data_IF_908555715604
#
_entry.id   IF_908555715604
#
_cell.length_a   1.000
_cell.length_b   1.000
_cell.length_c   1.000
_cell.angle_alpha   90.00
_cell.angle_beta   90.00
_cell.angle_gamma   90.00
#
_symmetry.space_group_name_H-M   'P 1'
#
loop_
_entity.id
_entity.type
_entity.pdbx_description
1 polymer ?
#
# COMPACT_ATOMS: atom_id res chain seq x y z
N UNK A 1 15.40 34.85 -0.13
CA UNK A 1 14.70 34.22 -0.81
C UNK A 1 13.15 34.19 -0.66
N UNK A 2 12.40 35.23 -1.19
CA UNK A 2 11.18 34.99 -1.41
C UNK A 2 10.73 33.51 -2.23
N UNK A 3 10.03 32.77 -1.32
CA UNK A 3 8.90 32.09 -1.82
C UNK A 3 8.08 32.32 -2.54
N UNK A 4 7.56 32.65 -3.66
CA UNK A 4 6.25 33.03 -4.23
C UNK A 4 5.25 31.98 -3.83
N UNK A 5 4.18 32.87 -3.31
CA UNK A 5 3.29 31.70 -3.07
C UNK A 5 2.83 30.69 -3.60
N UNK A 6 3.12 29.76 -3.41
CA UNK A 6 2.50 28.46 -3.56
C UNK A 6 1.01 28.21 -4.69
N UNK A 7 0.82 28.24 -5.17
CA UNK A 7 -0.59 27.84 -5.71
C UNK A 7 -0.81 26.50 -4.96
N UNK A 8 -1.49 25.94 -3.70
CA UNK A 8 -1.64 25.27 -3.33
C UNK A 8 -2.21 23.95 -4.79
N UNK A 9 -1.49 23.04 -5.25
CA UNK A 9 -1.87 21.92 -6.28
C UNK A 9 -2.95 21.11 -5.66
N UNK A 10 -3.71 21.69 -5.97
CA UNK A 10 -4.90 19.89 -5.48
C UNK A 10 -4.78 19.11 -6.13
N UNK A 11 -3.84 17.78 -5.33
CA UNK A 11 -3.66 16.70 -6.20
C UNK A 11 -4.48 15.94 -6.11
N UNK A 12 -5.46 16.27 -5.05
CA UNK A 12 -6.40 14.68 -5.28
C UNK A 12 -7.70 14.93 -6.59
N UNK A 13 -7.31 16.15 -7.56
CA UNK A 13 -8.32 16.72 -8.65
C UNK A 13 -7.26 15.49 -9.84
N UNK A 14 -6.25 14.58 -9.56
CA UNK A 14 -5.68 14.44 -10.75
C UNK A 14 -5.81 12.88 -10.63
N UNK A 15 -6.11 12.76 -12.28
CA UNK A 15 -6.31 11.37 -13.05
C UNK A 15 -5.51 9.97 -12.24
N UNK A 16 -6.50 8.68 -12.01
CA UNK A 16 -6.42 7.99 -11.22
C UNK A 16 -4.84 7.05 -11.63
N UNK A 17 -4.28 7.51 -12.83
CA UNK A 17 -3.00 7.01 -13.06
C UNK A 17 -2.00 7.63 -12.53
N UNK A 18 -2.05 9.23 -12.61
CA UNK A 18 -1.55 10.13 -11.40
C UNK A 18 -1.25 9.74 -10.38
N UNK A 19 -2.64 9.53 -9.32
CA UNK A 19 -2.42 8.83 -7.90
C UNK A 19 -1.74 7.65 -7.82
N UNK A 20 -1.62 6.52 -9.04
CA UNK A 20 -0.48 5.91 -8.66
C UNK A 20 0.34 5.92 -8.58
N UNK A 21 1.38 7.45 -9.53
CA UNK A 21 2.20 7.60 -9.13
C UNK A 21 2.87 8.23 -7.79
N UNK A 22 1.88 9.28 -7.58
CA UNK A 22 1.76 9.63 -6.22
C UNK A 22 1.58 8.77 -5.33
N UNK A 23 1.43 7.71 -4.92
CA UNK A 23 1.76 6.61 -3.82
C UNK A 23 3.84 6.19 -3.89
N UNK A 24 4.08 6.77 -4.55
CA UNK A 24 5.51 6.79 -4.79
C UNK A 24 6.38 8.09 -4.29
N UNK A 25 5.27 9.04 -4.13
CA UNK A 25 6.04 10.48 -3.34
C UNK A 25 6.90 10.70 -2.44
N UNK A 26 7.75 11.51 -1.90
CA UNK A 26 8.11 11.37 -0.26
C UNK A 26 7.49 12.13 0.27
N UNK A 27 6.40 12.61 -0.15
CA UNK A 27 5.55 12.92 0.95
C UNK A 27 5.11 12.00 1.22
N UNK A 28 4.89 11.67 3.17
CA UNK A 28 3.68 10.74 3.66
C UNK A 28 2.55 10.97 3.49
N UNK A 29 2.03 12.12 3.35
CA UNK A 29 0.49 12.35 3.72
C UNK A 29 -0.26 12.40 2.29
N UNK A 30 0.78 12.72 1.15
CA UNK A 30 0.29 12.63 -0.04
C UNK A 30 0.38 11.13 -0.72
N UNK A 31 1.08 10.37 -0.15
CA UNK A 31 0.75 8.79 -0.28
C UNK A 31 -0.19 8.63 0.20
N UNK A 32 -0.60 8.30 1.05
CA UNK A 32 -1.55 7.89 2.09
C UNK A 32 -2.75 8.53 1.13
N UNK A 33 -3.33 9.86 1.03
CA UNK A 33 -4.22 10.21 0.18
C UNK A 33 -4.15 9.40 -1.05
N UNK A 34 -3.27 9.70 -1.96
CA UNK A 34 -3.25 9.14 -3.20
C UNK A 34 -3.75 7.52 -3.32
N UNK A 35 -3.00 6.71 -1.85
CA UNK A 35 -3.69 5.25 -1.49
C UNK A 35 -4.79 5.26 -1.20
N UNK A 36 -5.59 5.88 -0.53
CA UNK A 36 -7.12 5.80 -0.11
C UNK A 36 -7.84 6.34 -1.84
N UNK A 37 -7.57 7.27 -2.95
CA UNK A 37 -8.29 7.57 -3.93
C UNK A 37 -8.10 6.23 -4.69
N UNK A 38 -6.71 5.35 -4.86
CA UNK A 38 -6.96 4.19 -6.32
C UNK A 38 -7.65 3.09 -5.31
N UNK A 39 -7.33 2.72 -4.10
CA UNK A 39 -8.02 1.47 -3.22
C UNK A 39 -9.22 1.04 -3.55
N UNK A 40 -10.27 2.18 -3.72
CA UNK A 40 -11.85 1.48 -4.65
C UNK A 40 -11.49 1.03 -5.45
N UNK A 41 -11.05 1.58 -6.37
CA UNK A 41 -10.90 1.52 -7.96
C UNK A 41 -10.99 -0.07 -8.56
N UNK A 42 -9.86 -1.04 -7.42
CA UNK A 42 -9.67 -2.58 -7.88
C UNK A 42 -9.46 -2.75 -9.26
N UNK A 43 -8.84 -1.63 -10.02
CA UNK A 43 -8.20 -1.95 -11.46
C UNK A 43 -7.01 -2.90 -11.40
N UNK A 44 -7.06 -3.84 -12.32
CA UNK A 44 -5.66 -4.56 -12.07
C UNK A 44 -4.74 -3.55 -12.41
N UNK A 45 -4.41 -2.76 -13.16
CA UNK A 45 -3.18 -1.58 -13.15
C UNK A 45 -2.96 -0.58 -11.89
N UNK A 46 -3.86 -0.49 -10.94
CA UNK A 46 -4.01 -0.12 -9.74
C UNK A 46 -2.74 -0.98 -8.71
N UNK A 47 -3.34 -2.03 -8.69
CA UNK A 47 -2.58 -3.57 -7.97
C UNK A 47 -1.63 -3.29 -7.38
N UNK A 48 -0.17 -3.02 -7.98
CA UNK A 48 0.56 -2.97 -8.39
C UNK A 48 0.99 -1.69 -7.06
N UNK A 49 0.60 -0.96 -7.37
CA UNK A 49 0.93 0.65 -6.65
C UNK A 49 0.15 0.24 -4.83
N UNK A 50 -0.88 -0.30 -5.09
CA UNK A 50 -1.54 -0.89 -3.37
C UNK A 50 -0.26 -1.53 -2.99
N UNK A 51 0.01 -3.04 -3.75
CA UNK A 51 0.37 -3.96 -3.23
C UNK A 51 2.18 -4.01 -2.53
N UNK A 52 2.67 -2.66 -3.65
CA UNK A 52 4.11 -1.95 -3.32
C UNK A 52 3.98 -1.08 -1.91
N UNK A 53 3.34 -0.64 -1.58
CA UNK A 53 2.93 -0.19 -0.27
C UNK A 53 2.90 -1.34 1.40
N UNK A 54 2.43 -2.59 1.02
CA UNK A 54 2.79 -3.42 1.86
C UNK A 54 4.02 -3.54 2.30
N UNK A 55 4.77 -3.02 1.59
CA UNK A 55 6.86 -3.29 2.01
C UNK A 55 7.15 -1.60 2.34
N UNK A 56 6.68 -0.66 2.84
CA UNK A 56 6.79 0.41 3.13
C UNK A 56 7.00 0.37 4.95
N UNK A 57 7.45 1.29 4.85
CA UNK A 57 7.27 1.55 6.87
C UNK A 57 6.27 2.40 7.63
N UNK A 58 5.37 2.57 6.69
CA UNK A 58 4.22 3.92 7.11
C UNK A 58 3.42 3.34 7.37
N UNK A 59 3.06 2.68 9.24
CA UNK A 59 1.94 1.69 9.10
C UNK A 59 0.62 2.31 9.63
N UNK A 60 0.16 3.97 9.35
CA UNK A 60 -1.32 4.18 8.35
C UNK A 60 -1.58 3.94 7.67
N UNK A 61 -0.38 3.79 6.59
CA UNK A 61 -1.13 3.79 5.05
C UNK A 61 -1.04 2.18 5.00
N UNK A 62 -0.47 1.32 5.95
CA UNK A 62 -0.77 -0.28 5.94
C UNK A 62 -2.16 -0.57 6.52
N UNK A 63 -2.48 0.25 7.83
CA UNK A 63 -4.14 0.08 8.56
C UNK A 63 -5.14 0.47 6.95
N UNK A 64 -4.76 1.48 6.71
CA UNK A 64 -6.20 2.30 5.62
C UNK A 64 -6.16 1.00 4.61
N UNK A 65 -4.92 0.32 4.27
CA UNK A 65 -4.79 -0.90 3.25
C UNK A 65 -5.86 -2.07 3.79
N UNK A 66 -5.20 -2.50 5.15
CA UNK A 66 -5.77 -3.68 5.87
C UNK A 66 -7.15 -3.05 6.22
N UNK A 67 -7.74 -2.49 6.28
CA UNK A 67 -9.17 -1.96 6.49
C UNK A 67 -9.87 -1.86 5.41
N UNK A 68 -8.81 -1.47 4.10
CA UNK A 68 -9.82 -1.91 3.16
C UNK A 68 -10.23 -3.38 2.22
N UNK A 69 -9.21 -4.36 2.69
CA UNK A 69 -9.33 -4.95 2.61
C UNK A 69 -9.79 -6.20 2.28
N UNK A 70 -11.46 -6.68 2.83
CA UNK A 70 -12.52 -6.77 2.38
C UNK A 70 -13.40 -6.34 1.19
N UNK A 71 -12.80 -5.23 0.58
CA UNK A 71 -13.58 -4.45 -0.78
C UNK A 71 -12.43 -5.11 -1.85
N UNK A 72 -11.52 -5.75 -1.82
CA UNK A 72 -10.76 -6.13 -2.77
C UNK A 72 -11.16 -7.08 -3.86
N UNK A 73 -10.91 -6.79 -5.28
CA UNK A 73 -11.26 -7.58 -6.16
C UNK A 73 -10.44 -8.84 -5.83
N UNK A 74 -10.59 -10.17 -5.43
CA UNK A 74 -10.13 -11.29 -5.01
C UNK A 74 -9.17 -11.79 -5.84
N UNK A 75 -10.18 -11.66 -7.48
CA UNK A 75 -9.51 -12.46 -8.54
C UNK A 75 -8.44 -11.55 -8.86
N UNK A 76 -8.45 -10.16 -9.03
CA UNK A 76 -7.78 -9.80 -9.88
C UNK A 76 -6.55 -9.61 -8.72
N UNK A 77 -6.24 -9.46 -7.59
CA UNK A 77 -5.46 -9.49 -6.63
C UNK A 77 -4.56 -10.96 -6.71
N UNK A 78 -5.28 -11.65 -6.39
CA UNK A 78 -4.70 -13.12 -6.95
C UNK A 78 -4.40 -13.65 -8.06
N UNK A 79 -4.48 -12.76 -9.33
CA UNK A 79 -4.31 -12.96 -10.70
C UNK A 79 -2.55 -11.87 -10.25
N UNK A 80 -2.64 -10.85 -10.04
CA UNK A 80 -1.67 -10.48 -9.43
C UNK A 80 -0.51 -10.90 -8.84
N UNK A 81 -0.75 -11.87 -7.95
CA UNK A 81 0.28 -12.40 -6.80
C UNK A 81 1.11 -13.36 -7.35
N UNK A 82 -0.47 -14.35 -8.13
CA UNK A 82 0.42 -15.23 -8.86
C UNK A 82 1.36 -15.32 -9.36
N UNK A 83 1.36 -13.89 -10.80
CA UNK A 83 2.15 -13.48 -11.78
C UNK A 83 3.33 -13.08 -11.35
N UNK A 84 3.50 -12.47 -10.27
CA UNK A 84 4.62 -11.84 -9.03
C UNK A 84 5.11 -12.62 -7.79
N UNK A 85 5.43 -13.42 -7.49
CA UNK A 85 6.17 -14.17 -6.43
C UNK A 85 6.82 -14.20 -5.88
N UNK A 86 7.81 -13.46 -6.84
CA UNK A 86 9.05 -13.35 -6.80
C UNK A 86 9.44 -11.50 -5.76
N UNK A 87 8.27 -10.87 -6.24
CA UNK A 87 8.20 -9.28 -5.63
C UNK A 87 7.26 -9.95 -4.46
N UNK A 88 6.35 -10.54 -4.53
CA UNK A 88 5.89 -10.84 -2.81
C UNK A 88 6.65 -11.14 -2.07
N UNK A 89 7.27 -12.27 -2.13
CA UNK A 89 8.72 -12.33 -1.61
C UNK A 89 9.17 -11.49 -0.78
N UNK A 90 10.04 -10.13 -1.77
CA UNK A 90 10.64 -8.96 -1.20
C UNK A 90 9.48 -8.29 -0.65
N UNK A 91 8.26 -8.25 -1.14
CA UNK A 91 7.80 -7.11 0.02
C UNK A 91 7.53 -7.72 1.36
N UNK A 92 7.16 -9.05 1.40
CA UNK A 92 6.92 -9.90 2.91
C UNK A 92 8.46 -9.39 3.65
N UNK A 93 9.40 -9.95 2.94
CA UNK A 93 10.83 -9.64 4.07
C UNK A 93 11.05 -8.11 4.14
N UNK A 94 10.64 -7.05 3.52
CA UNK A 94 10.36 -5.41 4.07
C UNK A 94 9.30 -5.51 4.98
N UNK A 95 8.68 -6.10 4.90
CA UNK A 95 7.12 -6.06 5.70
C UNK A 95 7.55 -6.44 7.21
N UNK A 96 8.46 -7.61 7.13
CA UNK A 96 8.81 -8.40 8.36
C UNK A 96 10.04 -7.54 9.03
N UNK A 97 11.01 -6.85 8.04
CA UNK A 97 12.20 -6.02 8.56
C UNK A 97 11.56 -4.84 9.39
N UNK A 98 10.22 -4.43 8.98
CA UNK A 98 10.23 -2.79 9.24
C UNK A 98 9.11 -2.91 10.71
N UNK A 99 8.27 -3.99 10.62
CA UNK A 99 7.83 -4.59 12.23
C UNK A 99 8.91 -5.26 13.01
N UNK A 100 10.06 -6.02 12.48
CA UNK A 100 10.70 -6.17 13.95
C UNK A 100 11.66 -4.76 14.28
N UNK A 101 11.98 -3.81 13.47
CA UNK A 101 12.64 -2.83 13.79
C UNK A 101 11.75 -1.99 14.63
N UNK A 102 10.89 -1.42 13.83
CA UNK A 102 10.41 -0.25 14.36
C UNK A 102 8.70 -0.59 15.02
N UNK A 103 7.73 -1.96 14.77
CA UNK A 103 6.41 -1.99 15.33
C UNK A 103 6.52 -3.16 16.63
N UNK A 104 7.01 -3.67 16.62
CA UNK A 104 7.04 -4.92 17.44
C UNK A 104 6.38 -4.67 19.06
N UNK A 105 6.64 -3.63 19.49
CA UNK A 105 6.33 -3.28 20.30
C UNK A 105 4.45 -2.86 20.46
N UNK A 106 4.01 -2.33 19.57
CA UNK A 106 2.86 -2.01 18.98
C UNK A 106 1.89 -3.05 18.64
N UNK A 107 2.61 -4.22 17.73
CA UNK A 107 2.14 -5.38 17.07
C UNK A 107 2.90 -6.51 17.55
N UNK A 108 2.80 -7.24 19.27
CA UNK A 108 3.96 -8.09 19.76
C UNK A 108 3.70 -9.27 18.57
N UNK A 109 2.21 -9.95 18.07
CA UNK A 109 2.15 -10.46 17.17
C UNK A 109 2.69 -9.92 15.77
N UNK A 110 3.49 -10.65 15.00
CA UNK A 110 4.04 -10.91 13.84
C UNK A 110 2.86 -11.06 12.99
N UNK A 111 1.79 -11.67 13.00
CA UNK A 111 0.52 -11.73 12.18
C UNK A 111 -0.19 -10.80 12.40
N UNK A 112 -0.29 -9.96 13.56
CA UNK A 112 -1.43 -8.34 14.00
C UNK A 112 -0.83 -7.35 13.43
N UNK A 113 0.41 -7.48 12.28
CA UNK A 113 1.30 -6.32 12.04
C UNK A 113 -0.12 -6.06 10.59
N UNK A 114 -0.33 -4.69 10.16
CA UNK A 114 -1.09 -4.81 9.03
C UNK A 114 -0.84 -5.17 7.87
N UNK A 115 1.01 -5.09 7.44
CA UNK A 115 0.65 -5.27 6.16
C UNK A 115 1.00 -6.83 5.92
N UNK A 116 1.56 -7.51 7.01
CA UNK A 116 1.63 -9.25 7.54
C UNK A 116 0.50 -9.82 7.03
N UNK A 117 -0.79 -9.37 7.73
CA UNK A 117 -1.74 -9.80 7.49
C UNK A 117 -2.68 -9.65 6.06
N UNK A 118 -2.78 -8.72 5.71
CA UNK A 118 -2.70 -8.21 4.29
C UNK A 118 -2.53 -9.70 3.16
N UNK A 119 -0.53 -9.37 3.45
CA UNK A 119 -0.22 -10.39 2.71
C UNK A 119 -0.24 -12.41 2.85
N UNK A 120 -0.85 -12.13 4.03
CA UNK A 120 -1.46 -13.28 4.17
C UNK A 120 -2.62 -14.12 3.58
N UNK A 121 -3.43 -12.75 3.64
CA UNK A 121 -4.73 -13.44 2.87
C UNK A 121 -4.81 -13.06 1.12
N UNK A 122 -3.80 -12.21 0.90
CA UNK A 122 -3.27 -12.41 -0.75
C UNK A 122 -2.83 -13.53 -0.90
N UNK A 123 -1.98 -14.47 0.13
CA UNK A 123 -1.34 -15.52 -0.01
C UNK A 123 -2.70 -16.32 -0.39
N UNK A 124 -3.20 -16.61 0.75
CA UNK A 124 -4.73 -17.45 0.66
C UNK A 124 -5.82 -17.16 -0.79
N UNK A 125 -5.98 -16.33 -1.39
CA UNK A 125 -6.40 -16.02 -2.56
C UNK A 125 -5.96 -16.51 -3.88
N UNK A 126 -4.20 -16.82 -3.52
CA UNK A 126 -3.73 -17.10 -4.82
C UNK A 126 -3.44 -18.12 -4.78
N UNK A 127 -3.56 -19.47 -3.86
CA UNK A 127 -3.61 -20.36 -3.82
C UNK A 127 -4.23 -21.59 -4.87
#
# INVERSE_FOLDING_TARGET
>A
MHFLPTVAVDFASFSPGSQCLLTRSTDGYLRQKSAKIILPLNEPWTIPFIVLLLGEYVVEILDDIHLAMPYFDQTAYASFVRQNRQVMRAIRAKATSYWNAYYRQSYPGRKSYPAIAVLNQLDTWAT
#
